data_IF_138742317961
#
_entry.id   IF_138742317961
#
_cell.length_a   1.000
_cell.length_b   1.000
_cell.length_c   1.000
_cell.angle_alpha   90.00
_cell.angle_beta   90.00
_cell.angle_gamma   90.00
#
_symmetry.space_group_name_H-M   'P 1'
#
loop_
_entity.id
_entity.type
_entity.pdbx_description
1 polymer ?
#
# COMPACT_ATOMS: atom_id res chain seq x y z
N UNK A 1 -25.42 -46.78 -8.85
CA UNK A 1 -24.94 -46.65 -9.82
C UNK A 1 -23.49 -45.47 -9.76
N UNK A 2 -22.23 -45.76 -9.75
CA UNK A 2 -20.85 -45.98 -10.72
C UNK A 2 -21.28 -45.11 -11.96
N UNK A 3 -20.06 -44.02 -12.08
CA UNK A 3 -18.29 -44.43 -11.97
C UNK A 3 -17.81 -43.38 -12.73
N UNK A 4 -16.86 -42.97 -12.60
CA UNK A 4 -16.15 -41.96 -13.14
C UNK A 4 -15.90 -41.17 -14.45
N UNK A 5 -14.93 -40.78 -15.29
CA UNK A 5 -14.93 -39.86 -15.99
C UNK A 5 -14.48 -39.70 -17.59
N UNK A 6 -14.87 -38.77 -18.06
CA UNK A 6 -14.44 -39.23 -19.20
C UNK A 6 -13.00 -38.55 -19.67
N UNK A 7 -12.09 -39.60 -20.13
CA UNK A 7 -10.71 -39.06 -20.30
C UNK A 7 -10.49 -38.17 -21.76
N UNK A 8 -9.23 -37.70 -22.24
CA UNK A 8 -9.02 -36.93 -23.64
C UNK A 8 -8.94 -37.89 -24.64
N UNK A 9 -9.05 -37.80 -26.49
CA UNK A 9 -8.02 -37.73 -27.09
C UNK A 9 -8.26 -37.28 -28.22
N UNK A 10 -7.40 -36.76 -29.18
CA UNK A 10 -7.30 -36.37 -30.67
C UNK A 10 -7.63 -37.66 -31.67
N UNK A 11 -8.01 -37.07 -32.67
CA UNK A 11 -7.90 -37.56 -34.05
C UNK A 11 -7.26 -36.08 -35.29
N UNK A 12 -6.26 -36.67 -36.09
CA UNK A 12 -5.79 -35.69 -36.67
C UNK A 12 -6.69 -35.16 -37.91
N UNK A 13 -6.29 -34.11 -38.65
CA UNK A 13 -6.92 -33.95 -40.29
C UNK A 13 -5.25 -32.99 -40.60
N UNK A 14 -4.68 -33.49 -41.37
CA UNK A 14 -3.32 -33.36 -42.38
C UNK A 14 -3.86 -32.22 -43.54
N UNK A 15 -3.21 -31.28 -43.71
CA UNK A 15 -3.22 -30.75 -45.31
C UNK A 15 -2.22 -30.27 -45.20
N UNK A 16 -1.54 -30.42 -46.52
CA UNK A 16 0.01 -30.05 -46.96
C UNK A 16 -0.66 -29.20 -48.20
N UNK A 17 0.35 -27.84 -47.98
CA UNK A 17 0.61 -27.42 -49.22
C UNK A 17 2.12 -26.53 -49.21
N UNK A 18 2.48 -26.46 -50.29
CA UNK A 18 4.00 -25.63 -50.34
C UNK A 18 3.51 -24.35 -51.13
N UNK A 19 4.90 -23.51 -51.14
CA UNK A 19 5.15 -21.93 -52.19
C UNK A 19 4.06 -20.96 -51.96
N UNK A 20 5.06 -20.04 -52.03
CA UNK A 20 5.97 -19.50 -52.42
C UNK A 20 6.03 -17.66 -52.67
N UNK A 21 7.98 -17.39 -51.90
CA UNK A 21 8.39 -16.24 -51.68
C UNK A 21 7.55 -14.90 -52.53
N UNK A 22 7.59 -14.21 -51.62
CA UNK A 22 7.03 -12.87 -51.73
C UNK A 22 7.76 -11.94 -50.84
N UNK A 23 8.68 -11.32 -51.32
CA UNK A 23 9.35 -10.17 -50.55
C UNK A 23 8.66 -8.99 -50.27
N UNK A 24 7.69 -8.41 -49.35
CA UNK A 24 7.23 -7.30 -49.08
C UNK A 24 8.62 -6.38 -48.02
N UNK A 25 8.79 -5.27 -48.66
CA UNK A 25 9.46 -4.43 -48.19
C UNK A 25 8.14 -3.82 -47.22
N UNK A 26 8.26 -4.25 -46.26
CA UNK A 26 7.56 -2.85 -44.75
C UNK A 26 8.35 -1.95 -44.15
N UNK A 27 8.66 -1.25 -43.78
CA UNK A 27 8.95 0.04 -43.66
C UNK A 27 8.24 0.41 -42.23
N UNK A 28 8.46 -0.47 -41.09
CA UNK A 28 8.01 0.13 -40.05
C UNK A 28 8.94 0.54 -39.23
N UNK A 29 9.52 1.73 -39.15
CA UNK A 29 10.28 2.62 -38.29
C UNK A 29 9.69 1.83 -36.58
N UNK A 30 11.13 1.39 -35.97
CA UNK A 30 10.84 1.02 -34.73
C UNK A 30 10.44 2.37 -34.16
N UNK A 31 9.45 1.85 -33.24
CA UNK A 31 9.11 2.32 -32.26
C UNK A 31 10.03 1.72 -30.76
N UNK A 32 10.95 2.05 -30.77
CA UNK A 32 11.85 2.35 -29.69
C UNK A 32 11.30 2.49 -28.37
N UNK A 33 10.41 1.78 -28.14
CA UNK A 33 10.10 2.10 -26.42
C UNK A 33 11.31 2.66 -25.72
N UNK A 34 11.51 3.44 -25.68
CA UNK A 34 12.88 3.96 -24.10
C UNK A 34 12.32 3.74 -22.93
N UNK A 35 12.90 1.56 -22.56
CA UNK A 35 12.98 1.23 -21.86
C UNK A 35 13.75 2.67 -20.33
N UNK A 36 13.08 2.90 -19.65
CA UNK A 36 13.59 3.90 -18.76
C UNK A 36 15.02 2.96 -18.11
N UNK A 37 15.63 4.18 -17.86
CA UNK A 37 16.81 3.01 -17.40
C UNK A 37 16.96 2.78 -16.29
N UNK A 38 17.59 1.98 -15.99
CA UNK A 38 17.24 1.20 -14.49
C UNK A 38 18.07 2.06 -13.74
N UNK A 39 18.95 3.28 -13.66
CA UNK A 39 19.31 4.78 -12.86
C UNK A 39 18.07 5.23 -12.53
N UNK A 40 16.94 5.32 -12.86
CA UNK A 40 15.63 6.42 -12.43
C UNK A 40 15.38 6.24 -11.81
N UNK A 41 15.06 4.56 -11.24
CA UNK A 41 14.19 4.14 -9.82
C UNK A 41 14.56 4.75 -8.35
N UNK A 42 13.46 5.18 -8.49
CA UNK A 42 13.16 5.96 -7.25
C UNK A 42 12.44 5.14 -6.25
N UNK A 43 12.49 4.98 -5.00
CA UNK A 43 12.17 4.62 -3.98
C UNK A 43 11.47 5.46 -2.76
N UNK A 44 10.24 5.22 -2.80
CA UNK A 44 9.32 6.73 -2.60
C UNK A 44 8.10 6.06 -1.57
N UNK A 45 8.53 6.83 -0.19
CA UNK A 45 7.25 6.07 1.00
C UNK A 45 5.98 7.42 0.84
N UNK A 46 4.93 7.08 1.05
CA UNK A 46 3.61 7.70 1.00
C UNK A 46 2.94 7.38 2.20
N UNK A 47 2.86 8.78 3.32
CA UNK A 47 2.10 8.56 4.39
C UNK A 47 0.54 8.93 4.11
N UNK A 48 -0.42 8.13 4.54
CA UNK A 48 -1.79 8.31 4.65
C UNK A 48 -2.60 8.81 6.21
N UNK A 49 -2.63 9.97 6.23
CA UNK A 49 -3.28 10.47 7.42
C UNK A 49 -5.22 9.68 7.89
N UNK A 50 -5.53 9.21 8.81
CA UNK A 50 -6.52 8.52 9.45
C UNK A 50 -7.90 9.37 8.64
N UNK A 51 -7.41 10.97 8.36
CA UNK A 51 -8.39 11.99 7.51
C UNK A 51 -8.61 11.69 6.11
N UNK A 52 -7.73 10.62 5.68
CA UNK A 52 -7.77 10.38 4.37
C UNK A 52 -8.16 9.30 3.74
N UNK A 53 -8.43 8.54 4.99
CA UNK A 53 -8.56 6.89 5.00
C UNK A 53 -9.92 6.86 5.03
N UNK A 54 -10.42 7.36 6.58
CA UNK A 54 -12.05 7.29 6.86
C UNK A 54 -12.36 8.83 6.89
N UNK A 55 -13.98 9.32 6.92
CA UNK A 55 -14.68 10.73 7.22
C UNK A 55 -14.71 10.31 8.66
N UNK A 56 -14.10 11.72 9.49
CA UNK A 56 -13.80 12.05 10.61
C UNK A 56 -15.29 12.10 11.80
N UNK A 57 -16.14 11.84 11.27
CA UNK A 57 -17.52 11.62 11.81
C UNK A 57 -17.89 10.42 11.90
N UNK A 58 -18.34 10.05 10.75
CA UNK A 58 -19.09 8.85 10.05
C UNK A 58 -18.09 7.26 10.03
N UNK A 59 -16.92 8.03 10.17
CA UNK A 59 -15.84 6.35 10.47
C UNK A 59 -16.13 5.79 8.38
N UNK A 60 -16.98 6.19 7.62
CA UNK A 60 -16.88 5.43 6.44
C UNK A 60 -15.29 5.73 5.73
N UNK A 61 -15.08 4.73 5.04
CA UNK A 61 -13.78 4.94 4.13
C UNK A 61 -14.36 5.81 3.18
N UNK A 62 -13.35 6.59 2.90
CA UNK A 62 -13.12 7.44 1.86
C UNK A 62 -12.68 6.40 0.52
N UNK A 63 -13.37 5.94 -0.17
CA UNK A 63 -12.89 4.63 -1.08
C UNK A 63 -12.85 5.73 -2.14
N UNK A 64 -13.29 6.95 -2.87
CA UNK A 64 -12.52 7.90 -3.95
C UNK A 64 -11.45 8.27 -3.64
N UNK A 65 -10.90 8.27 -2.50
CA UNK A 65 -9.36 9.00 -1.89
C UNK A 65 -8.70 8.37 -2.00
N UNK A 66 -9.06 6.92 -1.54
CA UNK A 66 -7.74 5.39 -1.10
C UNK A 66 -8.02 5.06 -2.63
N UNK A 67 -8.98 5.02 -3.57
CA UNK A 67 -8.49 4.11 -5.07
C UNK A 67 -7.57 5.31 -5.79
N UNK A 68 -7.80 6.71 -5.76
CA UNK A 68 -7.15 7.49 -6.47
C UNK A 68 -5.15 7.63 -6.04
N UNK A 69 -5.38 7.23 -4.26
CA UNK A 69 -3.70 6.89 -4.18
C UNK A 69 -3.62 5.63 -4.69
N UNK A 70 -3.81 4.82 -4.46
CA UNK A 70 -3.44 2.73 -4.91
C UNK A 70 -3.63 3.35 -6.33
N UNK A 71 -4.17 4.23 -7.36
CA UNK A 71 -3.93 4.05 -8.97
C UNK A 71 -2.65 4.57 -8.81
N UNK A 72 -2.43 5.80 -7.83
CA UNK A 72 -0.99 6.61 -8.12
C UNK A 72 -0.10 5.48 -7.93
N UNK A 73 -0.03 4.88 -6.99
CA UNK A 73 1.30 3.81 -6.17
C UNK A 73 1.53 3.10 -7.37
N UNK A 74 0.31 2.42 -8.00
CA UNK A 74 0.67 1.30 -9.29
C UNK A 74 1.02 2.40 -10.40
N UNK A 75 0.58 3.57 -10.57
CA UNK A 75 1.56 4.25 -12.00
C UNK A 75 2.92 4.54 -11.45
N UNK A 76 2.80 4.68 -10.59
CA UNK A 76 4.74 4.79 -9.83
C UNK A 76 5.70 3.75 -10.04
N UNK A 77 4.84 2.62 -9.90
CA UNK A 77 5.65 1.20 -10.25
C UNK A 77 5.19 0.79 -11.51
N UNK A 78 4.57 0.84 -12.42
CA UNK A 78 4.47 0.99 -13.66
C UNK A 78 5.87 1.53 -14.67
N UNK A 79 6.22 2.78 -13.66
CA UNK A 79 7.56 3.25 -14.36
C UNK A 79 8.57 3.21 -14.05
N UNK A 80 8.27 1.87 -12.90
CA UNK A 80 9.92 1.30 -11.97
C UNK A 80 10.27 1.55 -11.05
N UNK A 81 9.00 2.41 -10.30
CA UNK A 81 9.55 2.88 -9.09
C UNK A 81 8.90 1.93 -8.03
N UNK A 82 9.81 2.05 -6.81
CA UNK A 82 9.94 1.01 -5.33
C UNK A 82 9.07 1.84 -4.50
N UNK A 83 7.45 1.46 -3.87
CA UNK A 83 6.98 2.22 -3.16
C UNK A 83 6.63 1.71 -1.79
N UNK A 84 6.06 2.28 -0.45
CA UNK A 84 5.65 1.78 0.42
C UNK A 84 4.44 2.95 0.76
N UNK A 85 3.31 2.45 1.39
CA UNK A 85 2.45 3.05 2.20
C UNK A 85 2.45 2.75 3.70
N UNK A 86 2.84 4.03 3.94
CA UNK A 86 2.11 4.16 5.52
C UNK A 86 1.08 4.50 6.01
N UNK A 87 0.48 3.76 6.88
CA UNK A 87 -1.34 4.14 7.13
C UNK A 87 -1.59 4.56 8.64
N UNK A 88 -2.82 4.60 8.73
CA UNK A 88 -3.10 5.52 9.97
C UNK A 88 -4.48 4.58 9.97
N UNK A 89 -5.68 5.30 11.06
CA UNK A 89 -7.10 5.09 10.73
C UNK A 89 -7.51 3.50 11.35
N UNK A 90 -6.97 2.31 12.04
CA UNK A 90 -7.20 1.46 12.12
C UNK A 90 -7.90 1.28 13.41
N UNK A 91 -8.19 2.36 14.33
CA UNK A 91 -8.83 2.70 15.43
C UNK A 91 -10.23 3.51 15.11
N UNK A 92 -10.60 4.28 14.12
CA UNK A 92 -11.64 4.76 13.41
C UNK A 92 -12.29 3.97 12.76
N UNK A 93 -11.71 2.59 11.70
CA UNK A 93 -12.14 1.38 11.41
C UNK A 93 -12.53 0.14 12.18
N UNK A 94 -12.02 1.01 13.45
CA UNK A 94 -12.74 -0.55 14.89
C UNK A 94 -14.30 0.25 15.33
N UNK A 95 -14.01 1.47 15.75
CA UNK A 95 -14.88 1.66 16.43
C UNK A 95 -16.10 2.13 15.28
N UNK A 96 -16.10 2.30 14.20
CA UNK A 96 -16.92 1.93 12.81
C UNK A 96 -17.91 0.48 12.97
N UNK A 97 -16.86 -0.60 12.79
CA UNK A 97 -17.16 -1.78 12.51
C UNK A 97 -17.80 -2.31 13.82
N UNK A 98 -17.12 -1.90 15.25
CA UNK A 98 -17.91 -2.34 16.54
C UNK A 98 -18.89 -1.37 16.62
N UNK A 99 -19.86 -0.23 15.93
CA UNK A 99 -20.66 0.31 16.47
C UNK A 99 -20.73 1.25 17.36
N UNK A 100 -19.31 1.65 18.14
CA UNK A 100 -18.83 2.55 19.37
C UNK A 100 -18.71 4.20 18.80
N UNK A 101 -19.52 4.67 19.30
CA UNK A 101 -19.94 6.17 19.33
C UNK A 101 -18.32 6.92 19.60
N UNK A 102 -17.83 6.62 20.41
CA UNK A 102 -16.28 7.45 21.26
C UNK A 102 -15.59 6.67 21.45
N UNK A 103 -14.25 6.98 21.00
CA UNK A 103 -12.76 6.37 21.03
C UNK A 103 -12.62 6.02 22.65
N UNK A 104 -12.97 5.02 23.49
CA UNK A 104 -12.61 5.03 24.65
C UNK A 104 -11.33 5.79 25.23
N UNK A 105 -11.18 5.41 26.39
CA UNK A 105 -10.21 6.47 27.39
C UNK A 105 -9.19 5.41 27.98
N UNK A 106 -9.53 3.90 28.19
CA UNK A 106 -9.04 2.86 28.97
C UNK A 106 -8.08 2.01 27.70
N UNK A 107 -6.74 2.08 27.67
CA UNK A 107 -5.37 1.93 26.98
C UNK A 107 -5.82 0.79 26.47
N UNK A 108 -6.41 0.03 27.38
CA UNK A 108 -6.36 -1.82 27.13
C UNK A 108 -7.80 -1.50 25.79
N UNK A 109 -8.14 -1.04 26.15
CA UNK A 109 -9.74 -0.94 25.34
C UNK A 109 -9.08 -0.17 23.54
N UNK A 110 -8.59 0.76 23.87
CA UNK A 110 -8.04 1.22 22.45
C UNK A 110 -7.56 0.83 22.18
N UNK A 111 -6.54 -0.26 22.59
CA UNK A 111 -5.77 -0.99 21.62
C UNK A 111 -6.67 -2.38 20.91
N UNK A 112 -7.57 -2.81 22.05
CA UNK A 112 -9.00 -3.78 21.47
C UNK A 112 -9.51 -3.59 20.32
N UNK A 113 -9.74 -2.44 20.14
CA UNK A 113 -10.65 -1.56 18.86
C UNK A 113 -9.46 -1.39 17.56
N UNK A 114 -8.35 -1.10 18.11
CA UNK A 114 -6.90 -1.03 17.02
C UNK A 114 -6.63 -1.98 16.63
N UNK A 115 -7.05 -3.14 17.24
CA UNK A 115 -6.96 -4.92 16.52
C UNK A 115 -7.72 -5.14 15.87
N UNK A 116 -8.94 -4.72 16.07
CA UNK A 116 -10.20 -4.87 15.35
C UNK A 116 -10.41 -4.07 14.23
N UNK A 117 -9.38 -2.65 14.19
CA UNK A 117 -9.86 -1.97 13.02
C UNK A 117 -8.76 -2.20 12.25
N UNK A 118 -7.44 -2.61 12.58
CA UNK A 118 -6.07 -3.12 11.89
C UNK A 118 -6.36 -4.29 10.83
N UNK A 119 -7.58 -5.39 11.46
CA UNK A 119 -7.65 -6.20 10.44
C UNK A 119 -8.76 -5.82 9.98
N UNK A 120 -9.61 -5.27 9.52
CA UNK A 120 -10.73 -4.66 8.34
C UNK A 120 -9.80 -3.62 8.16
N UNK A 121 -8.97 -2.52 8.14
CA UNK A 121 -7.82 -1.80 7.38
C UNK A 121 -7.58 -2.21 6.39
N UNK A 122 -6.69 -3.87 6.46
CA UNK A 122 -5.74 -4.28 5.58
C UNK A 122 -6.90 -5.22 4.73
N UNK A 123 -7.92 -5.72 4.81
CA UNK A 123 -9.17 -6.47 4.06
C UNK A 123 -9.13 -5.32 2.90
N UNK A 124 -9.20 -3.89 3.80
CA UNK A 124 -10.16 -2.35 2.71
C UNK A 124 -9.09 -2.50 1.28
N UNK A 125 -7.82 -2.56 2.46
CA UNK A 125 -6.90 -2.19 1.20
C UNK A 125 -5.94 -3.72 -0.06
N UNK A 126 -6.62 -4.92 0.84
CA UNK A 126 -6.24 -5.62 0.21
C UNK A 126 -7.27 -6.74 -0.96
N UNK A 127 -8.17 -5.88 -0.66
CA UNK A 127 -9.69 -5.74 -1.50
C UNK A 127 -9.73 -4.74 -2.94
N UNK A 128 -8.59 -3.47 -2.34
CA UNK A 128 -8.78 -2.68 -3.30
C UNK A 128 -7.86 -2.57 -4.77
N UNK A 129 -6.55 -3.27 -3.66
CA UNK A 129 -5.50 -3.95 -4.61
C UNK A 129 -5.27 -4.62 -5.15
N UNK A 130 -6.33 -6.01 -5.14
CA UNK A 130 -6.57 -7.10 -5.44
C UNK A 130 -7.22 -6.97 -7.09
N UNK A 131 -8.33 -6.36 -7.11
CA UNK A 131 -8.94 -5.75 -8.17
C UNK A 131 -7.88 -4.99 -9.44
N UNK A 132 -6.84 -4.92 -8.80
CA UNK A 132 -5.26 -4.24 -9.97
C UNK A 132 -4.41 -5.19 -10.07
N UNK A 133 -4.62 -6.69 -9.60
CA UNK A 133 -3.43 -7.35 -9.48
C UNK A 133 -1.98 -7.02 -8.44
N UNK A 134 -1.96 -6.43 -7.92
CA UNK A 134 -1.23 -5.99 -6.85
C UNK A 134 -0.97 -6.70 -5.80
N UNK A 135 -0.65 -7.42 -5.14
CA UNK A 135 -0.12 -7.77 -4.09
C UNK A 135 0.45 -6.97 -2.79
N UNK A 136 0.22 -7.05 -1.80
CA UNK A 136 0.44 -6.35 -0.34
C UNK A 136 0.98 -6.85 0.59
N UNK A 137 1.54 -6.58 1.20
CA UNK A 137 2.46 -7.09 2.43
C UNK A 137 2.16 -5.81 3.95
N UNK A 138 1.33 -6.56 4.89
CA UNK A 138 0.92 -5.91 6.32
C UNK A 138 2.66 -6.01 7.01
N UNK A 139 2.82 -4.81 7.48
CA UNK A 139 3.99 -4.29 8.10
C UNK A 139 3.26 -4.03 9.49
N UNK A 140 3.86 -3.62 10.68
CA UNK A 140 3.20 -3.47 11.94
C UNK A 140 4.63 -3.44 12.60
N UNK A 141 4.95 -1.90 13.29
CA UNK A 141 6.07 -2.00 14.05
C UNK A 141 6.06 -0.80 14.97
N UNK A 142 6.48 -0.82 16.11
CA UNK A 142 6.65 0.00 17.47
C UNK A 142 8.22 0.76 17.26
N UNK A 143 8.03 2.35 18.20
CA UNK A 143 9.26 2.97 18.24
C UNK A 143 10.05 1.67 18.82
N UNK A 144 9.79 0.89 20.08
CA UNK A 144 10.82 0.25 20.80
C UNK A 144 11.35 -0.74 19.74
N UNK A 145 10.14 -1.81 18.94
CA UNK A 145 11.21 -2.41 18.54
C UNK A 145 12.20 -1.90 17.43
N UNK A 146 11.93 -0.79 16.96
CA UNK A 146 13.50 -0.10 15.81
C UNK A 146 14.17 0.74 16.87
N UNK A 147 13.97 0.69 18.20
CA UNK A 147 15.06 1.14 18.87
C UNK A 147 16.38 -0.07 19.14
N UNK A 148 15.86 -1.27 18.91
CA UNK A 148 16.93 -2.91 19.15
C UNK A 148 17.31 -2.86 17.50
N UNK A 149 18.82 -2.85 17.57
CA UNK A 149 19.53 -2.55 16.35
C UNK A 149 19.22 -3.98 15.43
N UNK A 150 19.14 -5.18 15.65
CA UNK A 150 18.85 -6.50 15.19
C UNK A 150 17.47 -6.48 14.62
N UNK A 151 16.07 -5.98 15.48
CA UNK A 151 15.11 -5.81 14.99
C UNK A 151 14.72 -4.95 13.60
N UNK A 152 15.55 -3.81 14.08
CA UNK A 152 15.74 -3.07 12.88
C UNK A 152 16.29 -3.21 12.18
N UNK A 153 17.34 -3.93 12.16
CA UNK A 153 18.08 -4.48 10.54
C UNK A 153 17.14 -5.53 9.95
N UNK A 154 16.52 -6.30 10.85
CA UNK A 154 14.88 -7.54 10.19
C UNK A 154 14.27 -6.66 9.23
N UNK A 155 13.50 -5.36 10.01
CA UNK A 155 12.56 -4.87 9.25
C UNK A 155 12.73 -3.69 8.13
N UNK A 156 14.41 -3.49 8.24
CA UNK A 156 15.13 -2.88 6.82
C UNK A 156 15.13 -3.99 6.08
N UNK A 157 15.54 -5.45 6.43
CA UNK A 157 15.35 -6.97 5.40
C UNK A 157 14.52 -7.33 4.63
N UNK A 158 13.22 -7.24 5.48
CA UNK A 158 11.87 -7.96 5.08
C UNK A 158 11.06 -6.58 4.23
N UNK A 159 11.49 -5.29 4.46
CA UNK A 159 10.84 -4.62 3.36
C UNK A 159 11.25 -4.16 2.37
N UNK A 160 12.86 -4.52 1.84
CA UNK A 160 13.53 -4.59 1.16
C UNK A 160 13.00 -5.95 0.15
N UNK A 161 13.27 -7.08 0.55
CA UNK A 161 13.01 -8.01 -0.06
C UNK A 161 11.56 -7.80 -1.11
N UNK A 162 10.64 -7.34 0.41
CA UNK A 162 8.89 -7.38 -0.21
C UNK A 162 9.08 -6.55 -1.63
N UNK A 163 9.76 -5.28 -1.21
CA UNK A 163 10.30 -4.07 -2.86
C UNK A 163 10.70 -5.07 -3.73
N UNK A 164 11.22 -6.23 -3.68
CA UNK A 164 12.07 -6.48 -4.87
C UNK A 164 11.55 -8.28 -5.01
N UNK A 165 10.93 -8.50 -4.82
CA UNK A 165 9.31 -9.08 -4.94
C UNK A 165 8.22 -8.27 -5.98
N UNK A 166 8.00 -7.07 -5.85
CA UNK A 166 7.37 -6.34 -6.23
C UNK A 166 6.24 -5.82 -5.47
N UNK A 167 6.16 -6.69 -4.35
CA UNK A 167 4.89 -6.48 -3.31
C UNK A 167 4.77 -5.05 -2.49
N UNK A 168 3.63 -4.49 -2.62
CA UNK A 168 3.23 -3.64 -1.66
C UNK A 168 3.62 -3.13 -0.59
N UNK A 169 4.50 -2.79 0.27
CA UNK A 169 4.41 -2.96 1.79
C UNK A 169 3.67 -1.74 2.50
N UNK A 170 2.01 -2.46 3.18
CA UNK A 170 1.68 -1.21 3.97
C UNK A 170 1.70 -1.32 5.62
N UNK A 171 2.40 -0.04 5.99
CA UNK A 171 3.35 0.02 7.41
C UNK A 171 2.38 0.65 8.23
N UNK A 172 2.28 0.37 9.24
CA UNK A 172 0.87 0.71 10.45
C UNK A 172 1.73 0.34 11.73
N UNK A 173 1.30 1.30 12.91
CA UNK A 173 1.93 0.70 14.14
C UNK A 173 1.53 -0.29 14.44
N UNK A 174 1.83 -0.72 15.73
CA UNK A 174 1.50 -2.30 16.13
C UNK A 174 1.01 -1.56 17.32
N UNK A 175 -0.30 -0.91 17.66
CA UNK A 175 -0.76 -0.55 18.51
C UNK A 175 -1.38 -1.79 19.62
N UNK A 176 -1.37 -2.48 19.14
CA UNK A 176 -1.16 -4.04 20.58
C UNK A 176 -0.19 -4.04 21.42
N UNK A 177 0.71 -3.22 21.23
CA UNK A 177 1.78 -3.41 21.84
C UNK A 177 2.89 -1.98 22.04
N UNK A 178 2.23 -0.77 21.46
CA UNK A 178 2.57 0.32 21.40
C UNK A 178 2.32 1.29 23.39
N UNK A 179 3.27 1.79 23.49
CA UNK A 179 3.13 1.67 24.73
C UNK A 179 2.78 3.76 24.95
N UNK A 180 3.09 4.15 23.97
CA UNK A 180 2.55 5.74 23.53
C UNK A 180 1.05 5.53 23.74
N UNK A 181 0.48 6.07 24.04
CA UNK A 181 -1.13 6.05 24.17
C UNK A 181 -0.82 7.09 23.05
N UNK A 182 -2.03 6.31 21.63
CA UNK A 182 -1.98 6.82 19.94
C UNK A 182 -1.86 8.33 20.27
N UNK A 183 -1.35 8.79 19.95
CA UNK A 183 -1.08 10.44 20.28
C UNK A 183 -0.89 11.29 18.07
N UNK A 184 -1.16 12.30 18.02
CA UNK A 184 -1.53 12.69 16.86
C UNK A 184 0.24 13.07 16.46
N UNK A 185 0.87 12.55 14.93
CA UNK A 185 1.83 12.65 14.54
C UNK A 185 2.24 11.17 14.86
N UNK A 186 2.15 10.24 14.83
CA UNK A 186 2.63 8.76 15.71
C UNK A 186 2.88 8.45 14.18
N UNK A 187 2.17 8.28 13.12
CA UNK A 187 2.89 7.60 11.41
C UNK A 187 3.13 8.81 11.14
N UNK A 188 3.73 9.87 11.18
CA UNK A 188 4.73 10.95 10.65
C UNK A 188 5.64 9.99 10.68
N UNK A 189 5.90 10.53 12.05
CA UNK A 189 7.44 9.72 12.92
C UNK A 189 7.81 8.55 12.02
N UNK A 190 6.56 7.48 11.98
CA UNK A 190 7.10 5.82 11.84
C UNK A 190 7.02 6.10 9.89
N UNK A 191 6.61 7.05 9.33
CA UNK A 191 6.67 7.19 8.07
C UNK A 191 8.39 7.85 8.13
N UNK A 192 8.76 8.48 8.60
CA UNK A 192 10.09 8.94 8.46
C UNK A 192 11.20 7.65 8.72
N UNK A 193 10.88 7.53 10.08
CA UNK A 193 11.71 5.66 9.86
C UNK A 193 11.77 4.94 9.09
N UNK A 194 10.72 4.80 8.53
CA UNK A 194 10.28 3.71 7.25
C UNK A 194 11.01 4.30 6.15
N UNK A 195 10.85 5.53 5.69
CA UNK A 195 11.89 6.01 4.73
C UNK A 195 13.37 5.73 4.80
N UNK A 196 13.94 6.28 6.18
CA UNK A 196 14.98 6.27 6.73
C UNK A 196 15.72 4.37 6.53
N UNK A 197 15.11 3.46 6.93
CA UNK A 197 14.94 1.90 6.96
C UNK A 197 15.48 1.70 4.85
N UNK A 198 14.57 2.11 4.81
CA UNK A 198 14.96 1.77 3.01
C UNK A 198 15.04 2.92 1.99
N UNK A 199 16.27 3.57 2.73
CA UNK A 199 16.79 4.74 1.85
C UNK A 199 16.11 5.22 0.53
N UNK A 200 14.53 6.00 1.42
CA UNK A 200 13.74 6.34 -0.01
C UNK A 200 14.01 7.69 -0.24
N UNK A 201 13.72 8.22 -1.73
CA UNK A 201 14.41 9.21 -2.07
C UNK A 201 13.20 10.62 -1.46
N UNK A 202 11.74 9.82 -1.37
CA UNK A 202 11.13 10.49 -1.19
C UNK A 202 10.23 10.29 -0.14
N UNK A 203 9.56 11.19 0.68
CA UNK A 203 9.07 10.97 1.59
C UNK A 203 7.19 11.68 1.79
N UNK A 204 6.42 11.23 0.87
CA UNK A 204 5.07 12.06 0.65
C UNK A 204 4.35 12.19 2.08
N UNK A 205 3.76 13.06 2.93
CA UNK A 205 3.39 13.74 3.77
C UNK A 205 1.82 13.83 3.48
N UNK A 206 0.41 13.28 3.02
CA UNK A 206 -0.54 13.46 2.37
C UNK A 206 -1.07 13.93 3.69
N UNK A 207 -1.74 15.02 3.43
CA UNK A 207 -2.53 15.86 4.45
C UNK A 207 -3.79 16.35 3.85
N UNK A 208 -4.98 16.67 5.09
CA UNK A 208 -6.10 17.82 4.51
C UNK A 208 -6.01 19.08 4.84
N UNK A 209 -4.72 19.35 5.10
CA UNK A 209 -4.00 21.06 4.71
C UNK A 209 -3.89 21.20 3.94
N UNK A 210 -3.90 22.46 2.96
CA UNK A 210 -3.58 22.71 1.94
C UNK A 210 -2.08 22.90 1.22
N UNK A 211 -1.27 23.36 2.73
CA UNK A 211 0.01 23.35 2.27
C UNK A 211 0.80 23.42 4.04
N UNK A 212 1.93 23.47 4.02
CA UNK A 212 2.92 23.85 5.68
C UNK A 212 2.48 25.53 5.56
N UNK A 213 1.88 25.88 6.72
CA UNK A 213 0.80 26.96 7.25
C UNK A 213 2.69 27.18 8.23
N UNK A 214 2.81 29.02 7.65
CA UNK A 214 3.51 29.42 8.88
C UNK A 214 2.96 29.90 9.83
N UNK A 215 2.08 29.76 10.38
CA UNK A 215 1.34 29.49 11.69
C UNK A 215 -0.17 28.90 11.40
N UNK A 216 -0.55 28.39 13.02
CA UNK A 216 -1.91 27.70 12.98
C UNK A 216 -3.36 28.58 11.70
N UNK A 217 -3.63 27.55 10.94
CA UNK A 217 -4.78 28.32 9.66
C UNK A 217 -5.72 28.12 10.71
N UNK A 218 -6.45 27.58 11.63
CA UNK A 218 -7.48 27.40 12.63
C UNK A 218 -7.75 29.07 13.28
N UNK A 219 -6.54 29.77 13.99
CA UNK A 219 -6.64 31.16 14.00
C UNK A 219 -7.34 32.33 13.02
N UNK A 220 -7.26 32.16 11.94
CA UNK A 220 -7.36 33.16 10.96
C UNK A 220 -9.04 32.18 10.26
N UNK A 221 -10.31 33.16 10.65
CA UNK A 221 -11.28 32.58 10.07
C UNK A 221 -11.59 34.07 8.58
N UNK A 222 -11.63 33.60 7.55
CA UNK A 222 -11.80 34.06 6.62
C UNK A 222 -13.72 34.51 6.59
#
# INVERSE_FOLDING_TARGET
MATVPLAAKQAEATATTKHSHEKSHDTSRGISSKKGSKDDSLTIVIKLGTSSICDEVTHFPLLSTLSLIIETILKLKALGHRVVLVTSGAIGVGLRWMNVASKPKELAQIQAVAAVGQGRLMSLYDDLFTQLNQPIAQILLTKNDLADRTQYLNACNTLNALLDMGVVPIVNENDTISVSGIRFGDNDTLSAITAGMIHADYLFLMTDVDCLYTDNPRSFSF
#
